data_IF_875301137814
#
_entry.id   IF_875301137814
#
_cell.length_a   1.000
_cell.length_b   1.000
_cell.length_c   1.000
_cell.angle_alpha   90.00
_cell.angle_beta   90.00
_cell.angle_gamma   90.00
#
_symmetry.space_group_name_H-M   'P 1'
#
loop_
_entity.id
_entity.type
_entity.pdbx_description
1 polymer ?
#
# COMPACT_ATOMS: atom_id res chain seq x y z
N UNK A 1 -12.16 -14.76 9.86
CA UNK A 1 -13.67 -14.55 9.01
C UNK A 1 -13.42 -13.67 7.80
N UNK A 2 -13.54 -13.92 6.63
CA UNK A 2 -13.74 -12.82 5.75
C UNK A 2 -14.19 -11.72 5.54
N UNK A 3 -13.63 -10.63 5.23
CA UNK A 3 -13.61 -8.84 5.09
C UNK A 3 -13.77 -8.70 3.91
N UNK A 4 -14.85 -7.94 3.62
CA UNK A 4 -15.29 -6.81 2.84
C UNK A 4 -14.33 -5.55 3.05
N UNK A 5 -13.40 -4.78 1.94
CA UNK A 5 -13.00 -3.71 1.69
C UNK A 5 -13.06 -3.12 0.55
N UNK A 6 -14.18 -1.90 0.50
CA UNK A 6 -14.89 -1.75 -0.51
C UNK A 6 -15.81 -2.24 -1.33
N UNK A 7 -15.86 -2.35 -2.53
CA UNK A 7 -16.77 -2.91 -3.54
C UNK A 7 -16.30 -4.51 -4.20
N UNK A 8 -15.50 -4.17 -4.27
CA UNK A 8 -14.61 -5.82 -5.21
C UNK A 8 -13.43 -6.14 -4.04
N UNK A 9 -12.75 -6.00 -3.13
CA UNK A 9 -12.00 -6.38 -2.53
C UNK A 9 -12.34 -7.41 -1.22
N UNK A 10 -11.93 -8.51 -0.95
CA UNK A 10 -12.33 -9.31 0.06
C UNK A 10 -10.88 -10.03 0.78
N UNK A 11 -10.78 -10.18 2.20
CA UNK A 11 -9.52 -10.85 2.43
C UNK A 11 -10.12 -11.58 3.65
N UNK A 12 -9.80 -12.93 3.26
CA UNK A 12 -9.52 -14.18 3.74
C UNK A 12 -8.74 -15.20 4.22
N UNK A 13 -9.01 -15.95 5.52
CA UNK A 13 -7.94 -16.73 6.08
C UNK A 13 -8.07 -17.91 4.80
N UNK A 14 -6.51 -18.55 4.80
CA UNK A 14 -6.34 -19.29 3.86
C UNK A 14 -7.25 -21.32 3.88
N UNK A 15 -8.01 -21.00 5.28
CA UNK A 15 -8.63 -22.41 5.76
C UNK A 15 -10.11 -22.17 5.60
N UNK A 16 -10.90 -20.66 5.15
CA UNK A 16 -12.39 -20.44 4.57
C UNK A 16 -12.49 -20.68 3.06
N UNK A 17 -13.47 -20.94 2.56
CA UNK A 17 -13.56 -20.33 0.99
C UNK A 17 -14.16 -18.94 0.88
N UNK A 18 -13.92 -17.92 0.13
CA UNK A 18 -14.21 -16.81 -0.48
C UNK A 18 -16.04 -16.96 -0.66
N UNK A 19 -16.45 -15.88 0.37
CA UNK A 19 -17.56 -16.00 -0.38
C UNK A 19 -18.24 -15.35 -1.37
N UNK A 20 -17.48 -14.32 -1.91
CA UNK A 20 -17.95 -13.97 -3.26
C UNK A 20 -16.56 -14.87 -4.65
N UNK A 21 -16.84 -15.87 -4.39
CA UNK A 21 -15.86 -16.43 -5.86
C UNK A 21 -15.19 -15.62 -6.57
N UNK A 22 -16.13 -15.06 -7.22
CA UNK A 22 -15.77 -13.72 -8.60
C UNK A 22 -15.06 -12.56 -8.28
N UNK A 23 -15.05 -11.85 -7.07
CA UNK A 23 -14.36 -11.17 -6.61
C UNK A 23 -12.88 -10.89 -6.37
N UNK A 24 -12.45 -9.94 -6.00
CA UNK A 24 -11.05 -10.25 -5.60
C UNK A 24 -10.77 -10.58 -4.37
N UNK A 25 -10.26 -11.66 -4.02
CA UNK A 25 -10.18 -12.48 -3.12
C UNK A 25 -8.94 -12.15 -2.96
N UNK A 26 -8.04 -12.07 -1.28
CA UNK A 26 -6.76 -12.17 -0.97
C UNK A 26 -6.64 -13.18 0.30
N UNK A 27 -6.01 -13.83 0.00
CA UNK A 27 -5.38 -14.84 0.95
C UNK A 27 -4.64 -14.46 2.11
N UNK A 28 -5.09 -13.83 3.41
CA UNK A 28 -4.39 -13.73 3.84
C UNK A 28 -4.45 -14.38 5.68
N UNK A 29 -2.99 -15.02 6.24
CA UNK A 29 -3.47 -15.65 7.59
C UNK A 29 -3.06 -15.08 8.75
N UNK A 30 -3.90 -15.04 9.82
CA UNK A 30 -3.57 -14.12 10.76
C UNK A 30 -1.89 -14.01 11.52
N UNK A 31 -1.27 -13.21 11.82
CA UNK A 31 -0.41 -13.49 12.96
C UNK A 31 0.91 -14.03 12.25
N UNK A 32 0.84 -13.54 11.22
CA UNK A 32 2.20 -13.65 10.11
C UNK A 32 3.09 -12.42 10.03
N UNK A 33 2.61 -10.85 10.00
CA UNK A 33 3.28 -9.47 10.11
C UNK A 33 2.23 -8.65 10.43
N UNK A 34 2.61 -7.29 10.75
CA UNK A 34 2.15 -6.34 10.97
C UNK A 34 1.08 -6.25 9.91
N UNK A 35 0.06 -5.85 10.07
CA UNK A 35 -1.12 -5.23 8.30
C UNK A 35 -1.45 -6.90 8.23
N UNK A 36 -2.45 -6.76 8.99
CA UNK A 36 -3.02 -8.42 8.75
C UNK A 36 -4.24 -8.34 8.04
N UNK A 37 -4.47 -6.99 7.47
CA UNK A 37 -5.76 -6.75 7.12
C UNK A 37 -7.32 -6.01 7.97
N UNK A 38 -7.07 -6.44 9.32
CA UNK A 38 -7.60 -5.84 10.30
C UNK A 38 -7.40 -4.85 11.10
N UNK A 39 -6.09 -4.17 10.95
CA UNK A 39 -5.93 -3.22 11.57
C UNK A 39 -6.38 -2.12 11.03
N UNK A 40 -7.03 -0.98 11.27
CA UNK A 40 -7.56 0.04 10.92
C UNK A 40 -7.01 0.79 9.50
N UNK A 41 -5.53 0.97 9.87
CA UNK A 41 -5.26 1.99 8.62
C UNK A 41 -4.81 0.97 7.53
N UNK A 42 -4.36 -0.50 8.09
CA UNK A 42 -4.73 -1.40 6.29
C UNK A 42 -6.04 -0.89 5.89
N UNK A 43 -7.13 -1.27 6.63
CA UNK A 43 -8.41 -1.65 6.08
C UNK A 43 -8.36 -0.29 5.22
N UNK A 44 -8.47 0.99 5.77
CA UNK A 44 -8.42 2.09 5.30
C UNK A 44 -7.52 1.80 3.94
N UNK A 45 -6.66 2.27 3.75
CA UNK A 45 -5.33 1.72 2.22
C UNK A 45 -6.49 0.41 1.21
N UNK A 46 -6.72 -0.58 1.93
CA UNK A 46 -7.21 -1.07 0.97
C UNK A 46 -8.66 -1.00 0.49
N UNK A 47 -9.30 -0.33 1.08
CA UNK A 47 -10.54 0.29 0.88
C UNK A 47 -10.72 1.44 -0.58
N UNK A 48 -9.49 2.08 -0.02
CA UNK A 48 -9.19 2.92 -1.25
C UNK A 48 -8.79 2.30 -1.97
N UNK A 49 -7.46 1.51 -1.97
CA UNK A 49 -7.19 0.63 -3.43
C UNK A 49 -8.31 0.35 -3.84
N UNK A 50 -9.50 -0.22 -3.44
CA UNK A 50 -10.60 -0.85 -4.34
C UNK A 50 -11.34 0.15 -4.83
N UNK A 51 -11.04 1.67 -4.61
CA UNK A 51 -12.08 2.50 -5.39
C UNK A 51 -11.28 3.28 -6.65
N UNK A 52 -10.17 2.91 -6.73
CA UNK A 52 -8.75 2.85 -7.69
C UNK A 52 -8.81 2.38 -8.77
N UNK A 53 -8.98 3.09 -10.01
CA UNK A 53 -8.35 2.17 -11.19
C UNK A 53 -6.88 1.69 -11.66
N UNK A 54 -6.47 0.84 -11.10
CA UNK A 54 -5.34 0.27 -10.85
C UNK A 54 -4.67 -0.63 -11.53
N UNK A 55 -5.53 -0.68 -13.06
CA UNK A 55 -5.27 -1.87 -14.47
C UNK A 55 -4.09 -1.12 -15.07
N UNK A 56 -3.32 -1.60 -15.09
CA UNK A 56 -2.36 -1.13 -15.73
C UNK A 56 -1.18 0.02 -15.23
N UNK A 57 -0.94 -0.14 -13.94
CA UNK A 57 -0.29 1.00 -12.84
C UNK A 57 0.53 0.30 -12.67
N UNK A 58 1.82 0.73 -12.08
CA UNK A 58 2.88 0.24 -11.23
C UNK A 58 2.87 1.14 -10.00
N UNK A 59 3.33 0.12 -9.15
CA UNK A 59 2.68 0.81 -7.79
C UNK A 59 4.04 0.65 -6.73
N UNK A 60 4.29 1.04 -6.00
CA UNK A 60 5.14 1.46 -4.88
C UNK A 60 4.61 1.25 -3.02
N UNK A 61 4.69 -0.23 -2.66
CA UNK A 61 4.39 -0.20 -0.86
C UNK A 61 5.84 -0.08 -0.57
N UNK A 62 6.33 1.11 -0.04
CA UNK A 62 7.05 1.47 0.96
C UNK A 62 6.85 1.64 2.36
N UNK A 63 7.68 0.10 3.19
CA UNK A 63 6.97 -0.23 4.80
C UNK A 63 6.15 -1.66 4.05
N UNK A 64 6.19 -1.91 3.43
CA UNK A 64 5.22 -3.13 3.02
C UNK A 64 4.62 -4.16 3.79
N UNK A 65 5.25 -4.31 5.32
CA UNK A 65 5.36 -5.34 5.85
C UNK A 65 4.99 -6.70 5.25
N UNK A 66 3.49 -7.27 5.41
CA UNK A 66 3.29 -8.74 5.02
C UNK A 66 2.63 -8.69 3.51
N UNK A 67 2.79 -7.07 2.42
CA UNK A 67 2.97 -7.31 1.47
C UNK A 67 1.80 -7.00 0.75
N UNK A 68 0.73 -7.17 2.33
CA UNK A 68 -1.07 -7.16 1.59
C UNK A 68 -1.41 -6.13 0.74
N UNK A 69 -1.33 -5.05 1.03
CA UNK A 69 -1.55 -3.67 0.07
C UNK A 69 -0.81 -3.72 -1.53
N UNK A 70 0.61 -3.95 -1.74
CA UNK A 70 0.92 -4.44 -3.12
C UNK A 70 0.54 -5.42 -3.44
N UNK A 71 0.13 -6.28 -3.32
CA UNK A 71 -0.71 -7.89 -3.04
C UNK A 71 -2.14 -7.57 -3.74
N UNK A 72 -2.49 -6.90 -2.92
CA UNK A 72 -4.07 -5.83 -3.29
C UNK A 72 -3.85 -5.55 -4.96
N UNK A 73 -2.91 -4.52 -4.32
CA UNK A 73 -2.68 -3.72 -5.75
C UNK A 73 -2.77 -4.65 -7.50
N UNK A 74 -1.99 -5.84 -7.37
CA UNK A 74 -1.68 -6.78 -8.28
C UNK A 74 -2.61 -7.13 -8.67
N UNK A 75 -3.50 -7.60 -7.72
CA UNK A 75 -5.11 -8.46 -8.03
C UNK A 75 -6.05 -7.66 -8.66
N UNK A 76 -5.49 -6.10 -7.96
CA UNK A 76 -6.49 -5.21 -8.73
C UNK A 76 -6.13 -5.27 -9.95
N UNK A 77 -5.12 -5.22 -10.60
CA UNK A 77 -4.68 -5.00 -12.31
C UNK A 77 -3.58 -4.57 -12.34
N UNK A 78 -2.84 -4.30 -11.76
CA UNK A 78 -1.72 -3.30 -11.36
C UNK A 78 -0.51 -4.33 -11.98
N UNK A 79 0.23 -3.88 -12.63
CA UNK A 79 1.29 -4.86 -13.68
C UNK A 79 2.53 -4.72 -12.86
N UNK A 80 3.24 -4.19 -12.23
CA UNK A 80 4.30 -4.61 -11.17
C UNK A 80 4.25 -3.68 -10.12
N UNK A 81 4.74 -4.03 -8.63
CA UNK A 81 4.55 -3.39 -7.74
C UNK A 81 5.55 -3.64 -6.79
N UNK A 82 6.58 -3.10 -6.35
CA UNK A 82 7.56 -2.82 -5.46
C UNK A 82 7.57 -2.26 -3.83
N UNK A 83 7.87 -3.49 -3.27
CA UNK A 83 7.65 -3.93 -1.91
C UNK A 83 9.24 -3.03 -1.10
N UNK A 84 9.22 -2.09 -0.37
CA UNK A 84 10.12 -1.83 0.04
C UNK A 84 10.21 -1.63 2.02
N UNK A 85 10.81 -2.92 2.26
CA UNK A 85 10.87 -2.91 4.23
C UNK A 85 12.15 -2.84 4.67
N UNK A 86 12.16 -2.03 5.80
CA UNK A 86 14.02 -2.43 6.63
C UNK A 86 13.39 -3.92 7.32
N UNK A 87 12.81 -4.28 7.20
CA UNK A 87 13.02 -5.75 8.10
C UNK A 87 12.30 -6.70 7.08
N UNK A 88 14.36 -7.52 6.89
CA UNK A 88 14.02 -8.53 6.53
C UNK A 88 12.92 -9.68 6.18
N UNK A 89 12.54 -9.96 7.29
CA UNK A 89 11.37 -10.60 8.15
C UNK A 89 9.83 -10.46 6.76
N UNK A 90 9.86 -8.86 6.86
CA UNK A 90 8.60 -8.76 6.13
C UNK A 90 8.54 -8.93 4.79
N UNK A 91 10.24 -8.77 4.00
CA UNK A 91 10.35 -9.41 2.75
C UNK A 91 10.07 -10.39 3.14
N UNK A 92 10.37 -11.42 3.47
CA UNK A 92 9.96 -13.22 3.33
C UNK A 92 8.73 -12.86 3.35
N UNK A 93 7.92 -12.56 4.39
CA UNK A 93 6.49 -12.08 4.34
C UNK A 93 5.38 -12.13 3.16
N UNK A 94 6.06 -10.95 2.69
CA UNK A 94 5.83 -10.44 0.97
C UNK A 94 5.82 -11.21 0.36
N UNK A 95 6.99 -11.79 0.36
CA UNK A 95 6.90 -13.16 -0.90
C UNK A 95 6.28 -14.50 -0.33
N UNK A 96 6.36 -14.33 0.48
CA UNK A 96 4.95 -15.89 0.90
C UNK A 96 3.96 -14.89 0.67
N UNK A 97 3.51 -14.48 1.00
CA UNK A 97 1.79 -13.69 0.55
C UNK A 97 1.47 -13.77 -0.79
N UNK A 98 2.61 -13.17 -1.53
CA UNK A 98 2.57 -13.20 -2.75
C UNK A 98 2.14 -14.41 -3.09
N UNK A 99 3.23 -15.29 -2.99
CA UNK A 99 2.69 -16.89 -3.70
C UNK A 99 1.70 -17.52 -3.05
N UNK A 100 1.12 -16.99 -2.11
CA UNK A 100 -0.07 -18.39 -1.61
C UNK A 100 -1.51 -17.45 -2.65
N UNK A 101 -1.16 -15.79 -2.97
CA UNK A 101 -1.99 -15.13 -3.72
C UNK A 101 -1.88 -15.72 -5.26
N UNK A 102 -1.07 -16.65 -5.39
CA UNK A 102 -0.83 -16.76 -7.21
C UNK A 102 -0.34 -15.39 -8.08
N UNK A 103 0.42 -14.09 -7.30
CA UNK A 103 1.17 -13.35 -8.06
C UNK A 103 2.67 -13.93 -7.98
N UNK A 104 2.95 -13.30 -9.23
CA UNK A 104 4.04 -13.88 -10.24
C UNK A 104 5.28 -13.06 -9.30
N UNK A 105 6.22 -13.70 -8.89
CA UNK A 105 7.73 -13.05 -8.22
C UNK A 105 8.16 -11.80 -8.86
N UNK A 106 8.07 -12.12 -10.39
CA UNK A 106 8.82 -10.82 -10.86
C UNK A 106 7.87 -9.48 -11.53
N UNK A 107 6.26 -9.68 -11.06
CA UNK A 107 6.01 -9.06 -10.78
C UNK A 107 6.36 -8.08 -9.24
N UNK A 108 6.23 -8.60 -8.15
CA UNK A 108 6.74 -8.43 -6.95
C UNK A 108 7.98 -8.35 -6.28
N UNK A 109 8.52 -7.45 -7.32
CA UNK A 109 10.15 -7.38 -6.55
C UNK A 109 10.35 -6.59 -4.63
N UNK A 110 10.74 -6.86 -4.49
CA UNK A 110 11.37 -6.56 -2.68
C UNK A 110 12.74 -6.32 -2.36
N UNK A 111 12.71 -5.19 -1.80
CA UNK A 111 14.17 -4.72 -1.32
C UNK A 111 13.97 -4.07 -0.13
N UNK A 112 15.15 -4.13 0.83
CA UNK A 112 15.50 -3.48 2.04
C UNK A 112 15.64 -1.62 1.28
N UNK A 113 15.44 -0.69 2.24
CA UNK A 113 15.99 0.48 1.84
C UNK A 113 17.16 0.45 1.30
N UNK A 114 17.29 1.37 0.64
CA UNK A 114 18.55 1.45 -0.46
C UNK A 114 19.26 0.64 -1.08
N UNK A 115 18.51 -0.64 -1.20
CA UNK A 115 18.84 -2.50 -2.37
C UNK A 115 17.99 -2.18 -3.57
N UNK A 116 17.23 -1.16 -4.08
CA UNK A 116 16.34 -1.32 -5.17
C UNK A 116 17.24 -0.03 -5.67
N UNK A 117 17.11 -0.11 -7.06
CA UNK A 117 18.18 0.59 -7.92
C UNK A 117 17.15 2.02 -8.31
N UNK A 118 17.53 3.13 -7.66
CA UNK A 118 16.95 4.37 -7.34
C UNK A 118 16.55 5.06 -8.38
N UNK A 119 17.85 4.87 -9.90
CA UNK A 119 17.38 5.40 -11.33
C UNK A 119 16.25 5.45 -11.60
N UNK A 120 16.36 3.58 -11.77
CA UNK A 120 15.43 2.67 -12.52
C UNK A 120 13.71 3.18 -12.05
N UNK A 121 13.95 3.36 -10.93
CA UNK A 121 12.31 3.81 -9.75
C UNK A 121 11.96 5.41 -9.91
N UNK A 122 13.03 6.14 -10.08
CA UNK A 122 12.86 7.72 -10.66
C UNK A 122 11.44 7.94 -11.04
N UNK A 123 10.19 8.72 -10.64
CA UNK A 123 9.50 8.78 -11.30
C UNK A 123 8.75 7.67 -11.96
N UNK A 124 8.66 6.46 -11.63
CA UNK A 124 8.25 4.92 -12.50
C UNK A 124 7.00 4.55 -11.74
N UNK A 125 6.86 5.31 -10.89
CA UNK A 125 5.11 4.63 -9.88
C UNK A 125 4.00 5.75 -10.16
N UNK A 126 2.76 5.14 -10.81
CA UNK A 126 1.76 5.68 -10.57
C UNK A 126 1.09 5.79 -9.52
N UNK A 127 1.39 5.03 -8.34
CA UNK A 127 0.97 5.17 -7.41
C UNK A 127 1.95 4.62 -6.42
N UNK A 128 2.64 5.67 -5.24
CA UNK A 128 2.93 5.30 -4.09
C UNK A 128 2.14 5.09 -3.10
N UNK A 129 2.62 3.98 -2.26
CA UNK A 129 1.91 3.82 -1.29
C UNK A 129 2.60 3.95 0.38
N UNK A 130 2.22 4.61 1.30
CA UNK A 130 3.04 4.56 2.95
C UNK A 130 2.32 4.33 3.74
N UNK A 131 2.19 3.00 4.72
CA UNK A 131 1.57 2.67 5.72
C UNK A 131 2.38 2.39 6.63
N UNK A 132 2.95 3.65 7.29
CA UNK A 132 3.80 3.35 8.59
C UNK A 132 3.66 4.99 9.30
N UNK A 133 4.73 4.53 10.40
CA UNK A 133 4.14 6.21 11.26
C UNK A 133 4.38 7.43 11.02
N UNK A 134 4.11 8.50 11.59
CA UNK A 134 3.80 9.78 11.11
C UNK A 134 5.39 10.33 10.97
N UNK A 135 6.17 10.15 11.95
CA UNK A 135 7.37 10.35 11.93
C UNK A 135 8.10 10.04 10.45
N UNK A 136 8.68 9.00 10.60
CA UNK A 136 8.68 8.65 9.25
C UNK A 136 8.52 8.62 7.73
N UNK A 137 6.97 9.19 8.07
CA UNK A 137 6.07 9.75 6.98
C UNK A 137 6.75 11.17 6.45
N UNK A 138 7.36 11.84 7.47
CA UNK A 138 7.79 13.06 6.98
C UNK A 138 9.20 12.93 6.57
N UNK A 139 9.86 11.85 7.16
CA UNK A 139 11.38 11.65 6.98
C UNK A 139 11.50 11.09 5.25
N UNK A 140 10.57 10.42 5.11
CA UNK A 140 10.90 9.81 3.82
C UNK A 140 10.18 10.82 3.09
N UNK A 141 9.39 11.59 2.97
CA UNK A 141 9.19 12.34 2.05
C UNK A 141 9.40 12.35 0.70
N UNK A 142 11.10 13.28 0.77
CA UNK A 142 11.60 13.20 -0.35
C UNK A 142 11.79 11.72 -1.52
N UNK A 143 12.13 10.41 -0.55
CA UNK A 143 12.35 9.39 -1.28
C UNK A 143 11.23 8.67 -1.35
N UNK A 144 9.75 8.69 -0.87
CA UNK A 144 8.40 8.51 -1.12
C UNK A 144 8.07 9.62 -2.54
N UNK A 145 8.12 10.27 -2.96
CA UNK A 145 8.52 11.42 -4.09
C UNK A 145 8.97 11.34 -5.40
N UNK A 146 10.44 10.61 -4.71
CA UNK A 146 11.01 10.10 -5.85
C UNK A 146 10.72 9.29 -6.94
N UNK A 147 9.88 8.53 -5.81
CA UNK A 147 9.68 7.44 -7.16
C UNK A 147 8.20 7.22 -7.82
N UNK A 148 7.49 8.84 -7.40
CA UNK A 148 6.11 9.18 -7.80
C UNK A 148 6.02 9.65 -9.35
N UNK A 149 5.39 9.18 -10.52
CA UNK A 149 5.11 10.25 -11.32
C UNK A 149 4.35 11.73 -11.27
N UNK A 150 4.95 12.54 -11.99
CA UNK A 150 3.90 14.05 -12.50
C UNK A 150 2.89 12.76 -12.51
N UNK A 151 1.54 13.56 -11.83
CA UNK A 151 0.63 13.38 -12.12
C UNK A 151 -0.37 12.21 -11.29
N UNK A 152 1.05 11.39 -10.49
CA UNK A 152 0.40 9.85 -9.79
C UNK A 152 -0.02 10.47 -8.28
N UNK A 153 -0.52 8.79 -7.92
CA UNK A 153 -1.16 9.47 -6.42
C UNK A 153 -0.17 8.97 -5.47
N UNK A 154 -0.15 10.06 -4.08
CA UNK A 154 0.78 9.04 -2.98
C UNK A 154 -0.75 8.90 -2.05
N UNK A 155 -0.49 7.81 -1.21
CA UNK A 155 -1.62 7.47 0.13
C UNK A 155 -0.35 7.38 0.92
N UNK A 156 -1.08 8.20 1.96
CA UNK A 156 -0.37 8.19 3.40
C UNK A 156 -1.22 7.47 4.33
N UNK A 157 -0.66 6.12 5.36
CA UNK A 157 -1.60 5.85 6.18
C UNK A 157 -0.31 5.29 7.52
N UNK A 158 -1.32 4.95 8.62
CA UNK A 158 -0.63 4.89 9.95
C UNK A 158 -0.36 5.92 10.64
N UNK A 159 -1.33 7.09 10.29
CA UNK A 159 -1.24 8.15 11.01
C UNK A 159 -2.58 8.34 12.12
N UNK A 160 -2.34 9.07 12.89
CA UNK A 160 -4.03 9.37 13.72
C UNK A 160 -4.37 10.85 12.85
N UNK A 161 -5.78 11.11 13.27
CA UNK A 161 -6.24 11.64 12.59
C UNK A 161 -5.91 13.42 13.00
N UNK A 162 -5.67 13.53 14.56
CA UNK A 162 -4.37 14.74 15.02
C UNK A 162 -3.58 14.53 14.84
N UNK A 163 -2.79 14.08 13.64
CA UNK A 163 -1.94 14.35 13.20
C UNK A 163 -1.70 14.75 11.72
N UNK A 164 -3.18 14.60 11.25
CA UNK A 164 -3.71 14.86 9.64
C UNK A 164 -3.22 16.20 9.09
N UNK A 165 -3.30 17.61 9.83
CA UNK A 165 -3.06 18.63 9.56
C UNK A 165 -0.93 18.89 9.71
N UNK A 166 -1.04 18.63 10.52
CA UNK A 166 0.73 18.66 10.45
C UNK A 166 1.57 17.96 9.35
N UNK A 167 0.97 16.89 8.62
CA UNK A 167 1.39 16.25 7.74
C UNK A 167 0.98 16.65 5.78
N UNK A 168 -0.47 16.91 6.05
CA UNK A 168 -0.91 17.82 4.95
C UNK A 168 0.12 19.06 4.66
N UNK A 169 0.15 19.94 5.63
CA UNK A 169 0.94 20.95 5.72
C UNK A 169 2.76 20.72 5.49
N UNK A 170 3.81 19.58 5.76
CA UNK A 170 4.26 19.34 5.64
C UNK A 170 4.72 18.87 4.12
N UNK A 171 3.73 18.21 3.70
CA UNK A 171 3.85 17.77 2.06
C UNK A 171 3.17 18.82 0.76
N UNK A 172 2.61 20.06 1.11
CA UNK A 172 2.05 21.11 0.61
C UNK A 172 2.71 21.69 -0.37
N UNK A 173 4.20 21.93 0.09
CA UNK A 173 4.53 22.73 -1.53
C UNK A 173 5.13 21.56 -2.15
N UNK A 174 4.65 20.24 -1.89
CA UNK A 174 5.03 19.42 -3.71
C UNK A 174 3.88 19.00 -3.66
N UNK A 175 2.90 18.56 -2.83
CA UNK A 175 1.38 18.49 -3.84
C UNK A 175 0.21 18.40 -2.20
N UNK A 176 -0.80 18.77 -2.90
CA UNK A 176 -1.49 18.98 -1.80
C UNK A 176 -2.17 17.35 -1.42
N UNK A 177 -2.53 17.14 0.11
CA UNK A 177 -3.02 15.89 0.47
C UNK A 177 -4.05 16.63 1.12
N UNK A 178 -5.54 15.54 0.95
CA UNK A 178 -6.43 15.39 1.66
C UNK A 178 -6.67 14.23 2.61
N UNK A 179 -7.98 14.50 3.50
CA UNK A 179 -7.98 12.95 3.90
C UNK A 179 -9.13 11.87 2.93
N UNK A 180 -8.47 11.26 2.70
CA UNK A 180 -9.53 10.40 1.98
C UNK A 180 -10.02 9.08 3.21
N UNK A 181 -10.18 9.26 4.05
CA UNK A 181 -10.66 8.22 5.14
C UNK A 181 -10.34 8.01 6.38
N UNK A 182 -11.29 7.55 7.23
CA UNK A 182 -11.26 7.90 9.05
C UNK A 182 -11.56 6.53 9.41
N UNK A 183 -11.01 6.21 9.59
CA UNK A 183 -11.54 5.26 11.08
C UNK A 183 -10.94 4.42 12.52
N UNK A 184 -11.82 4.74 12.94
CA UNK A 184 -11.26 4.56 14.36
C UNK A 184 -10.29 5.48 15.06
N UNK A 185 -10.14 6.38 14.28
CA UNK A 185 -9.63 8.16 14.88
C UNK A 185 -7.82 7.81 13.99
N UNK A 186 -7.59 6.69 12.85
CA UNK A 186 -6.92 6.47 12.10
C UNK A 186 -6.99 7.36 10.83
N UNK A 187 -6.53 8.20 9.89
CA UNK A 187 -6.73 8.63 8.44
C UNK A 187 -6.04 7.64 7.49
N UNK A 188 -6.13 7.95 6.21
CA UNK A 188 -5.66 7.75 4.79
C UNK A 188 -5.79 9.06 4.37
N UNK A 189 -4.51 9.46 4.06
CA UNK A 189 -4.56 11.00 3.51
C UNK A 189 -3.92 10.57 2.02
N UNK A 190 -4.48 11.53 0.97
CA UNK A 190 -4.31 10.97 -0.25
C UNK A 190 -3.80 12.59 -1.11
N UNK A 191 -2.98 12.41 -2.59
CA UNK A 191 -3.01 13.42 -3.11
C UNK A 191 -2.24 12.90 -4.49
N UNK A 192 -2.45 14.09 -5.32
CA UNK A 192 -2.04 13.68 -6.80
C UNK A 192 -0.52 14.64 -6.87
N UNK A 193 -0.06 14.09 -7.20
CA UNK A 193 1.35 15.39 -7.68
C UNK A 193 0.91 15.86 -8.70
N UNK A 194 1.16 17.28 -8.97
CA UNK A 194 1.06 18.31 -10.09
C UNK A 194 1.81 17.45 -11.21
N UNK A 195 1.04 17.73 -12.68
CA UNK A 195 2.19 17.61 -13.60
C UNK A 195 2.97 18.56 -14.08
#
# INVERSE_FOLDING_TARGET
QPMQFGKRLWVCPSWLEPPEPDAVNLLLDPGLAFGTGTHPTTALCLAELDSMRLEEQVVVDYGCGSGILAVAALKLGAIEALGVDNDPQALAASRDNAGRNGVDPELFPVALPGQYDTDHWLQRADTVIANILAGPLMELSGTLLHCLKPGGTLMLSGLLATQAPGMIEHYASKLPLRVAGEHEGWVCLRGELPK
#
